data_IF_925623551274
#
_entry.id   IF_925623551274
#
_cell.length_a   1.000
_cell.length_b   1.000
_cell.length_c   1.000
_cell.angle_alpha   90.00
_cell.angle_beta   90.00
_cell.angle_gamma   90.00
#
_symmetry.space_group_name_H-M   'P 1'
#
loop_
_entity.id
_entity.type
_entity.pdbx_description
1 polymer ?
#
# COMPACT_ATOMS: atom_id res chain seq x y z
N UNK A 1 9.33 -10.95 20.21
CA UNK A 1 9.11 -12.25 19.60
C UNK A 1 8.07 -11.58 18.06
N UNK A 2 8.82 -12.45 17.16
CA UNK A 2 7.96 -12.85 16.03
C UNK A 2 7.02 -13.97 16.42
N UNK A 3 5.35 -13.23 15.46
CA UNK A 3 4.28 -14.36 16.18
C UNK A 3 3.38 -14.36 14.58
N UNK A 4 3.13 -15.93 14.38
CA UNK A 4 2.44 -16.05 13.06
C UNK A 4 0.94 -15.86 13.36
N UNK A 5 -0.05 -14.80 12.79
CA UNK A 5 -1.40 -14.99 12.87
C UNK A 5 -1.97 -15.87 12.02
N UNK A 6 -2.68 -17.03 12.57
CA UNK A 6 -4.30 -17.88 11.50
C UNK A 6 -5.10 -17.43 11.51
N UNK A 7 -5.55 -16.57 12.64
CA UNK A 7 -6.86 -16.29 12.45
C UNK A 7 -7.19 -14.85 12.33
N UNK A 8 -7.89 -14.07 11.76
CA UNK A 8 -8.34 -12.82 11.78
C UNK A 8 -8.66 -12.48 13.60
N UNK A 9 -7.80 -11.26 13.74
CA UNK A 9 -7.75 -10.82 15.35
C UNK A 9 -6.93 -9.32 15.67
N UNK A 10 -7.55 -8.17 15.90
CA UNK A 10 -6.96 -7.10 16.37
C UNK A 10 -5.30 -7.40 16.55
N UNK A 11 -4.36 -6.83 16.45
CA UNK A 11 -2.98 -6.81 16.55
C UNK A 11 -1.94 -6.10 17.78
N UNK A 12 -2.07 -7.07 18.99
CA UNK A 12 -1.80 -6.30 20.44
C UNK A 12 -0.76 -7.33 21.01
N UNK A 13 0.43 -6.89 22.02
CA UNK A 13 0.68 -5.73 22.41
C UNK A 13 1.38 -5.55 20.86
N UNK A 14 1.87 -4.74 20.81
CA UNK A 14 2.82 -4.08 19.72
C UNK A 14 4.36 -5.42 19.45
N UNK A 15 4.73 -5.19 18.44
CA UNK A 15 5.75 -6.39 17.92
C UNK A 15 5.73 -6.63 16.38
N UNK A 16 6.19 -7.92 15.73
CA UNK A 16 6.22 -8.30 14.94
C UNK A 16 5.50 -9.47 14.36
N UNK A 17 4.45 -9.12 13.43
CA UNK A 17 2.78 -10.50 13.24
C UNK A 17 3.69 -10.42 11.67
N UNK A 18 3.81 -12.11 11.33
CA UNK A 18 3.28 -12.46 9.93
C UNK A 18 1.92 -13.20 9.76
N UNK A 19 1.72 -12.31 9.40
CA UNK A 19 -0.12 -12.87 8.74
C UNK A 19 -0.03 -13.46 7.65
N UNK A 20 -1.16 -15.04 7.38
CA UNK A 20 -1.10 -15.44 6.11
C UNK A 20 -2.39 -15.38 5.75
N UNK A 21 -2.58 -14.42 5.20
CA UNK A 21 -3.71 -13.44 4.94
C UNK A 21 -3.91 -12.45 3.56
N UNK A 22 -4.89 -12.31 2.59
CA UNK A 22 -4.31 -10.96 2.10
C UNK A 22 -4.40 -9.74 2.12
N UNK A 23 -3.70 -8.62 1.83
CA UNK A 23 -3.72 -7.50 2.09
C UNK A 23 -4.94 -6.96 2.27
N UNK A 24 -6.24 -7.26 1.17
CA UNK A 24 -7.77 -6.56 1.11
C UNK A 24 -8.47 -6.92 2.73
N UNK A 25 -7.43 -7.84 3.43
CA UNK A 25 -8.55 -8.24 4.78
C UNK A 25 -7.77 -7.02 5.84
N UNK A 26 -6.84 -5.88 5.53
CA UNK A 26 -6.00 -5.77 7.04
C UNK A 26 -6.82 -4.57 7.51
N UNK A 27 -8.28 -4.36 7.41
CA UNK A 27 -9.43 -4.36 8.42
C UNK A 27 -9.67 -4.80 9.40
N UNK A 28 -9.50 -6.59 9.38
CA UNK A 28 -9.23 -7.49 10.33
C UNK A 28 -8.43 -7.35 11.48
N UNK A 29 -7.56 -6.83 11.31
CA UNK A 29 -6.02 -6.88 11.99
C UNK A 29 -5.40 -5.39 12.24
N UNK A 30 -5.95 -4.34 11.85
CA UNK A 30 -5.55 -3.06 12.34
C UNK A 30 -6.19 -2.61 13.57
N UNK A 31 -5.79 -2.34 14.86
CA UNK A 31 -6.31 -2.03 16.02
C UNK A 31 -6.73 -0.65 16.35
N UNK A 32 -5.29 -0.07 15.53
CA UNK A 32 -4.97 1.48 16.02
C UNK A 32 -4.81 2.01 14.55
N UNK A 33 -4.64 3.20 14.77
CA UNK A 33 -3.90 4.10 13.26
C UNK A 33 -2.50 3.66 12.74
N UNK A 34 -1.73 3.47 11.90
CA UNK A 34 -0.33 3.47 11.07
C UNK A 34 -0.22 5.09 10.82
N UNK A 35 1.34 4.52 11.33
CA UNK A 35 2.33 5.93 10.63
C UNK A 35 2.63 5.89 9.41
N UNK A 36 3.09 4.15 9.04
CA UNK A 36 4.09 3.93 7.98
C UNK A 36 3.13 2.63 7.36
N UNK A 37 2.89 2.66 6.06
CA UNK A 37 3.06 1.14 5.28
C UNK A 37 3.77 1.29 3.97
N UNK A 38 3.94 0.15 3.45
CA UNK A 38 4.89 -0.25 2.29
C UNK A 38 3.98 -1.14 1.78
N UNK A 39 4.14 -1.08 0.34
CA UNK A 39 3.34 -2.19 -0.55
C UNK A 39 4.53 -1.90 -2.31
N UNK A 40 4.60 -3.51 -2.62
CA UNK A 40 5.41 -3.78 -3.32
C UNK A 40 4.46 -4.81 -3.94
N UNK A 41 4.59 -4.35 -5.52
CA UNK A 41 3.29 -5.18 -6.63
C UNK A 41 4.20 -5.73 -7.19
N UNK A 42 3.34 -6.57 -7.82
CA UNK A 42 3.88 -7.39 -8.64
C UNK A 42 3.81 -9.18 -8.10
N UNK A 43 4.94 -9.94 -8.25
CA UNK A 43 4.88 -11.14 -8.20
C UNK A 43 6.63 -11.21 -6.93
N UNK A 44 6.74 -12.27 -6.34
CA UNK A 44 8.26 -12.61 -5.85
C UNK A 44 8.71 -12.88 -6.50
N UNK A 45 9.91 -12.44 -6.60
CA UNK A 45 11.32 -12.73 -7.78
C UNK A 45 12.05 -14.15 -6.56
N UNK A 46 12.14 -15.27 -8.15
CA UNK A 46 12.11 -16.76 -7.67
C UNK A 46 10.81 -17.45 -7.45
N UNK A 47 9.61 -16.89 -7.09
CA UNK A 47 8.53 -17.70 -6.48
C UNK A 47 7.72 -17.94 -7.70
N UNK A 48 6.39 -18.30 -7.27
CA UNK A 48 5.06 -18.65 -8.64
C UNK A 48 4.96 -17.27 -8.99
N UNK A 49 5.08 -16.88 -11.04
CA UNK A 49 4.85 -16.27 -10.92
C UNK A 49 2.99 -16.15 -11.61
N UNK A 50 2.42 -17.00 -11.13
CA UNK A 50 1.09 -16.85 -11.47
C UNK A 50 0.44 -15.79 -9.95
N UNK A 51 1.14 -15.98 -9.01
CA UNK A 51 1.04 -15.56 -7.85
C UNK A 51 1.07 -14.55 -7.66
N UNK A 52 0.03 -13.42 -8.22
CA UNK A 52 0.57 -11.90 -8.43
C UNK A 52 -0.53 -10.90 -7.52
N UNK A 53 0.24 -9.49 -7.54
CA UNK A 53 -0.85 -8.66 -6.10
C UNK A 53 -2.14 -8.30 -7.70
N UNK A 54 -3.24 -7.62 -7.38
CA UNK A 54 -4.09 -7.99 -8.37
C UNK A 54 -4.94 -6.20 -8.00
N UNK A 55 -5.41 -5.76 -9.16
CA UNK A 55 -5.96 -4.51 -9.01
C UNK A 55 -7.06 -4.05 -8.01
N UNK A 56 -8.10 -4.95 -7.68
CA UNK A 56 -8.69 -4.75 -7.02
C UNK A 56 -8.75 -5.04 -5.66
N UNK A 57 -7.73 -6.01 -4.93
CA UNK A 57 -7.51 -6.54 -3.75
C UNK A 57 -6.30 -5.24 -3.67
N UNK A 58 -5.73 -4.98 -4.58
CA UNK A 58 -4.84 -3.54 -4.12
C UNK A 58 -5.43 -2.74 -3.68
N UNK A 59 -6.01 -1.74 -4.86
CA UNK A 59 -6.58 -0.83 -4.40
C UNK A 59 -7.90 -0.74 -3.20
N UNK A 60 -8.33 -2.18 -3.11
CA UNK A 60 -9.00 -2.08 -1.30
C UNK A 60 -8.02 -1.73 -0.31
N UNK A 61 -6.95 -2.40 -0.51
CA UNK A 61 -5.78 -2.42 0.78
C UNK A 61 -5.21 -1.23 1.33
N UNK A 62 -5.42 -0.55 -0.30
CA UNK A 62 -4.44 0.94 -0.64
C UNK A 62 -5.49 2.00 0.16
N UNK A 63 -6.60 1.50 -0.43
CA UNK A 63 -7.93 2.34 0.64
C UNK A 63 -8.13 2.17 2.05
N UNK A 64 -7.98 0.81 2.45
CA UNK A 64 -7.67 0.66 4.14
C UNK A 64 -6.50 1.44 4.68
N UNK A 65 -5.49 0.95 4.22
CA UNK A 65 -4.41 1.93 4.68
C UNK A 65 -4.34 3.66 4.89
N UNK A 66 -5.54 3.92 3.84
CA UNK A 66 -5.41 5.83 3.76
C UNK A 66 -6.42 6.00 5.19
N UNK A 67 -7.28 5.16 5.32
CA UNK A 67 -8.01 6.00 6.31
C UNK A 67 -7.42 5.58 7.90
N UNK A 68 -6.59 4.37 7.63
CA UNK A 68 -6.16 3.84 9.53
C UNK A 68 -5.07 5.02 8.97
N UNK A 69 -4.23 5.84 8.28
CA UNK A 69 -2.77 6.41 7.86
C UNK A 69 -3.46 7.70 9.22
N UNK A 70 -2.70 7.86 10.24
CA UNK A 70 -2.39 8.96 10.91
C UNK A 70 -2.29 10.46 10.55
N UNK A 71 -2.38 11.54 10.75
CA UNK A 71 -1.65 13.23 10.41
C UNK A 71 -0.42 12.73 10.53
N UNK A 72 0.06 13.46 9.13
CA UNK A 72 1.77 13.28 9.11
C UNK A 72 2.00 11.93 8.93
N UNK A 73 1.29 10.82 8.85
CA UNK A 73 1.68 8.87 8.46
C UNK A 73 1.56 9.11 6.58
N UNK A 74 2.08 8.00 6.13
CA UNK A 74 3.44 8.17 5.18
C UNK A 74 2.56 6.57 4.74
N UNK A 75 2.70 6.87 3.15
CA UNK A 75 2.11 4.99 2.49
C UNK A 75 3.30 5.33 1.04
N UNK A 76 4.40 3.80 1.14
CA UNK A 76 4.80 3.94 -0.22
C UNK A 76 4.54 2.84 -1.01
N UNK A 77 4.05 3.05 -2.26
CA UNK A 77 3.72 1.95 -3.10
C UNK A 77 4.84 1.65 -4.03
N UNK A 78 5.49 0.62 -4.09
CA UNK A 78 6.59 0.40 -5.42
C UNK A 78 5.50 -0.33 -6.49
N UNK A 79 5.58 0.27 -7.80
CA UNK A 79 4.53 -0.72 -8.88
C UNK A 79 6.05 -1.05 -9.53
N UNK A 80 5.39 -2.14 -10.49
CA UNK A 80 6.19 -2.95 -11.35
C UNK A 80 5.89 -3.06 -12.48
N UNK A 81 5.86 -2.42 -13.48
CA UNK A 81 5.05 -2.26 -14.90
C UNK A 81 5.49 -2.96 -15.83
N UNK A 82 6.95 -4.18 -15.97
CA UNK A 82 7.46 -4.69 -16.47
C UNK A 82 6.89 -6.54 -16.69
N UNK A 83 6.18 -6.33 -16.16
CA UNK A 83 5.26 -7.81 -16.31
C UNK A 83 3.98 -8.10 -16.78
N UNK A 84 3.77 -9.35 -17.22
CA UNK A 84 2.79 -10.00 -17.97
C UNK A 84 1.48 -8.73 -16.75
N UNK A 85 0.44 -8.98 -17.17
CA UNK A 85 -0.76 -8.58 -16.33
C UNK A 85 -0.24 -7.26 -15.40
N UNK A 86 0.44 -6.51 -15.71
CA UNK A 86 0.67 -5.38 -15.17
C UNK A 86 -0.03 -4.09 -15.52
N UNK A 87 -0.53 -4.33 -16.41
CA UNK A 87 -0.99 -2.85 -17.05
C UNK A 87 -2.56 -2.47 -15.86
N UNK A 88 -3.65 -3.60 -16.10
CA UNK A 88 -4.67 -3.04 -15.25
C UNK A 88 -4.21 -2.76 -13.52
N UNK A 89 -3.55 -3.18 -13.15
CA UNK A 89 -2.73 -2.88 -11.70
C UNK A 89 -2.30 -1.25 -11.34
N UNK A 90 -1.52 -0.96 -12.61
CA UNK A 90 -0.77 -0.14 -13.04
C UNK A 90 -1.53 1.26 -13.29
N UNK A 91 -3.00 0.92 -14.27
CA UNK A 91 -4.08 1.89 -14.73
C UNK A 91 -4.76 2.06 -13.06
N UNK A 92 -5.02 0.88 -12.54
CA UNK A 92 -5.88 1.55 -11.25
C UNK A 92 -5.28 2.05 -10.30
N UNK A 93 -3.86 1.95 -9.79
CA UNK A 93 -3.20 2.46 -8.81
C UNK A 93 -3.07 3.50 -8.95
N UNK A 94 -2.73 4.26 -10.64
CA UNK A 94 -2.81 5.29 -11.38
C UNK A 94 -3.69 6.37 -11.17
N UNK A 95 -5.61 5.27 -11.29
CA UNK A 95 -6.43 5.94 -10.99
C UNK A 95 -6.66 6.61 -9.46
N UNK A 96 -6.42 5.44 -9.00
CA UNK A 96 -7.19 5.78 -7.30
C UNK A 96 -6.06 6.63 -6.57
N UNK A 97 -4.46 6.95 -6.90
CA UNK A 97 -3.94 8.15 -6.41
C UNK A 97 -3.66 9.43 -7.08
N UNK A 98 -4.21 9.49 -8.37
CA UNK A 98 -4.97 10.76 -8.65
C UNK A 98 -6.46 11.12 -8.48
N UNK A 99 -7.33 10.30 -8.07
CA UNK A 99 -8.41 10.67 -7.05
C UNK A 99 -8.16 11.34 -5.77
N UNK A 100 -7.09 10.90 -5.12
CA UNK A 100 -7.22 11.44 -3.74
C UNK A 100 -6.98 12.89 -3.52
N UNK A 101 -7.76 13.52 -2.81
CA UNK A 101 -8.03 14.72 -2.27
C UNK A 101 -6.62 15.65 -2.12
N UNK A 102 -6.41 16.23 -2.65
CA UNK A 102 -5.50 17.09 -2.42
C UNK A 102 -5.02 18.57 -1.19
N UNK A 103 -6.43 18.15 -0.50
CA UNK A 103 -6.33 18.81 0.70
C UNK A 103 -6.10 17.90 1.77
N UNK A 104 -6.23 16.38 2.05
CA UNK A 104 -5.99 15.69 2.72
C UNK A 104 -4.40 14.83 2.26
N UNK A 105 -3.81 15.01 1.50
CA UNK A 105 -3.01 14.13 0.96
C UNK A 105 -1.80 15.01 -0.34
N UNK A 106 -0.68 14.18 0.08
CA UNK A 106 0.19 14.88 -0.94
C UNK A 106 0.43 13.49 -1.54
N UNK A 107 0.75 13.66 -2.64
CA UNK A 107 0.76 12.19 -3.45
C UNK A 107 2.38 12.73 -4.57
N UNK A 108 3.17 12.16 -4.51
CA UNK A 108 4.18 11.85 -5.41
C UNK A 108 4.39 10.72 -6.29
N UNK A 109 4.68 10.71 -7.37
CA UNK A 109 5.55 9.71 -8.28
C UNK A 109 6.78 9.73 -8.27
N UNK A 110 7.74 9.10 -8.02
CA UNK A 110 9.24 8.99 -8.32
C UNK A 110 8.97 7.84 -9.47
N UNK A 111 9.84 8.17 -11.02
CA UNK A 111 10.27 7.43 -11.58
C UNK A 111 11.55 6.99 -12.67
N UNK A 112 12.10 6.61 -13.04
CA UNK A 112 13.24 6.44 -14.09
C UNK A 112 12.60 6.83 -15.51
N UNK A 113 13.09 7.98 -15.51
CA UNK A 113 12.50 8.61 -17.17
C UNK A 113 12.99 7.81 -18.42
N UNK A 114 14.54 7.08 -18.33
CA UNK A 114 14.58 6.52 -19.48
C UNK A 114 14.51 5.03 -19.73
N UNK A 115 14.16 4.92 -18.56
CA UNK A 115 13.56 3.51 -18.68
C UNK A 115 11.80 2.99 -18.58
N UNK A 116 10.91 2.92 -19.52
CA UNK A 116 9.48 3.02 -19.04
C UNK A 116 9.27 1.48 -18.56
N UNK A 117 10.14 0.82 -18.55
CA UNK A 117 9.71 -0.55 -17.70
C UNK A 117 10.04 -0.68 -16.18
N UNK A 118 10.74 0.38 -15.44
CA UNK A 118 11.22 0.48 -14.73
C UNK A 118 10.36 0.26 -13.41
N UNK A 119 10.74 -0.46 -12.53
CA UNK A 119 9.63 0.41 -11.22
C UNK A 119 9.82 1.55 -10.79
N UNK A 120 8.65 1.88 -10.10
CA UNK A 120 8.61 3.40 -9.70
C UNK A 120 7.96 3.71 -8.28
N UNK A 121 8.03 4.46 -7.76
CA UNK A 121 7.46 4.75 -6.82
C UNK A 121 6.38 5.97 -6.51
N UNK A 122 5.45 5.15 -5.67
CA UNK A 122 4.26 6.43 -4.91
C UNK A 122 4.57 6.84 -3.82
N UNK A 123 4.53 7.99 -3.56
CA UNK A 123 5.13 8.17 -2.01
C UNK A 123 3.49 8.71 -1.73
N UNK A 124 3.22 9.15 -0.95
CA UNK A 124 2.00 9.15 -0.72
C UNK A 124 1.70 9.95 0.97
N UNK A 125 1.48 11.30 1.31
CA UNK A 125 1.72 11.46 2.79
C UNK A 125 0.20 12.35 3.11
N UNK A 126 -0.32 11.56 4.26
CA UNK A 126 -1.76 12.52 4.97
C UNK A 126 -1.27 13.66 5.78
N UNK A 127 -1.74 14.83 5.14
CA UNK A 127 -1.20 16.32 5.67
C UNK A 127 -1.13 16.19 6.93
N UNK A 128 -0.75 17.05 7.63
CA UNK A 128 -0.82 17.23 9.54
C UNK A 128 -2.36 17.90 9.71
N UNK A 129 -2.90 17.79 10.82
CA UNK A 129 -4.10 18.67 11.15
C UNK A 129 -3.12 19.58 11.68
N UNK A 130 -3.43 21.18 10.91
CA UNK A 130 -3.15 22.20 11.09
C UNK A 130 -3.96 22.42 12.38
N UNK A 131 -3.26 22.88 13.43
CA UNK A 131 -3.95 23.13 14.55
C UNK A 131 -4.18 24.87 14.42
N UNK A 132 -5.64 25.44 13.86
CA UNK A 132 -5.97 26.76 13.88
C UNK A 132 -5.17 27.30 14.97
N UNK A 133 -3.97 28.28 14.75
CA UNK A 133 -3.99 29.10 15.63
C UNK A 133 -4.42 30.34 15.98
#
# INVERSE_FOLDING_TARGET
>A
ACRRIATAQPLEPDGLFLIHDSHHHLDRYLARGVHGAIANLGYLPGGDKSLITRPDTTVCALQQVLEALVPGGRLAVVVYPGHAGAEEEVAAVEAWAASLAPADFDVLRLAVVNRRKAPWLLAVARRPVELAG
#
